data_IF_788495558033
#
_entry.id   IF_788495558033
#
_cell.length_a   1.000
_cell.length_b   1.000
_cell.length_c   1.000
_cell.angle_alpha   90.00
_cell.angle_beta   90.00
_cell.angle_gamma   90.00
#
_symmetry.space_group_name_H-M   'P 1'
#
loop_
_entity.id
_entity.type
_entity.pdbx_description
1 polymer ?
#
# COMPACT_ATOMS: atom_id res chain seq x y z
N UNK A 1 -0.64 39.17 72.86
CA UNK A 1 -1.17 38.66 71.95
C UNK A 1 -0.24 38.00 70.87
N UNK A 2 0.10 36.99 71.02
CA UNK A 2 1.17 36.75 70.32
C UNK A 2 -0.06 35.90 68.88
N UNK A 3 0.53 36.28 67.74
CA UNK A 3 -0.28 35.18 66.72
C UNK A 3 0.83 34.32 66.12
N UNK A 4 0.12 33.00 66.16
CA UNK A 4 1.08 32.12 65.50
C UNK A 4 0.58 31.93 63.96
N UNK A 5 1.93 32.32 63.47
CA UNK A 5 1.91 32.12 61.45
C UNK A 5 1.46 30.41 61.58
N UNK A 6 0.78 30.14 60.92
CA UNK A 6 0.39 28.61 60.46
C UNK A 6 0.94 28.62 58.66
N UNK A 7 2.01 28.02 58.49
CA UNK A 7 2.94 28.02 57.43
C UNK A 7 2.26 26.51 56.68
N UNK A 8 1.21 26.57 55.93
CA UNK A 8 1.01 24.78 55.04
C UNK A 8 1.96 24.73 53.97
N UNK A 9 2.39 23.75 53.94
CA UNK A 9 2.90 23.16 53.13
C UNK A 9 2.36 22.45 52.19
N UNK A 10 2.15 22.88 50.90
CA UNK A 10 1.34 22.56 49.85
C UNK A 10 2.75 21.08 49.21
N UNK A 11 3.14 20.15 49.45
CA UNK A 11 3.37 18.74 48.96
C UNK A 11 2.81 18.25 47.48
N UNK A 12 3.85 19.08 46.26
CA UNK A 12 3.06 19.10 45.02
C UNK A 12 3.82 17.50 44.52
N UNK A 13 2.92 16.38 44.72
CA UNK A 13 3.36 15.05 44.39
C UNK A 13 3.36 15.02 42.97
N UNK A 14 4.02 15.37 41.84
CA UNK A 14 4.42 15.10 40.46
C UNK A 14 4.15 14.09 40.67
N UNK A 15 3.39 13.18 40.24
CA UNK A 15 3.58 11.58 39.81
C UNK A 15 3.85 11.86 38.44
N UNK A 16 4.93 11.00 38.51
CA UNK A 16 5.29 10.27 37.03
C UNK A 16 5.17 9.64 36.60
N UNK A 17 4.40 9.29 35.66
CA UNK A 17 3.24 7.92 35.03
C UNK A 17 4.51 7.97 34.15
N UNK A 18 5.41 6.96 34.47
CA UNK A 18 6.04 6.21 33.18
C UNK A 18 5.19 5.57 32.38
N UNK A 19 4.89 6.13 31.04
CA UNK A 19 4.50 5.24 30.18
C UNK A 19 5.06 4.44 29.67
N UNK A 20 5.30 3.19 29.94
CA UNK A 20 5.34 2.14 29.29
C UNK A 20 5.51 2.48 28.22
N UNK A 21 6.83 2.74 27.17
CA UNK A 21 6.95 2.24 26.03
C UNK A 21 6.12 0.54 25.47
N UNK A 22 5.19 0.46 25.28
CA UNK A 22 4.09 -0.72 24.90
C UNK A 22 5.19 -1.66 23.67
N UNK A 23 5.81 -2.54 24.46
CA UNK A 23 7.03 -3.72 24.08
C UNK A 23 6.20 -3.89 22.57
N UNK A 24 7.24 -3.37 21.39
CA UNK A 24 7.24 -3.35 20.39
C UNK A 24 6.54 -4.94 19.99
N UNK A 25 5.40 -5.17 18.54
CA UNK A 25 5.24 -6.34 17.95
C UNK A 25 6.50 -6.65 17.17
N UNK A 26 6.59 -8.03 17.64
CA UNK A 26 8.03 -9.02 17.32
C UNK A 26 7.48 -9.47 16.30
N UNK A 27 6.26 -9.31 15.52
CA UNK A 27 5.69 -10.87 14.95
C UNK A 27 4.55 -10.24 14.25
N UNK A 28 4.53 -8.98 13.66
CA UNK A 28 3.29 -8.36 12.94
C UNK A 28 2.68 -9.18 12.17
N UNK A 29 1.54 -9.24 11.94
CA UNK A 29 0.60 -10.13 10.76
C UNK A 29 -0.01 -9.06 9.71
N UNK A 30 0.90 -9.64 8.98
CA UNK A 30 0.40 -9.08 7.23
C UNK A 30 0.40 -10.00 6.28
N UNK A 31 -0.48 -9.53 5.24
CA UNK A 31 -0.73 -10.24 3.76
C UNK A 31 -0.67 -9.03 2.72
N UNK A 32 0.23 -9.79 1.91
CA UNK A 32 0.91 -8.85 0.55
C UNK A 32 1.80 -7.56 0.87
N UNK A 33 2.72 -7.78 1.87
CA UNK A 33 3.25 -6.74 2.15
C UNK A 33 3.96 -5.96 1.04
N UNK A 34 4.40 -5.11 1.31
CA UNK A 34 5.72 -3.76 0.74
C UNK A 34 6.34 -3.05 1.70
N UNK A 35 7.31 -3.11 1.31
CA UNK A 35 8.54 -2.69 2.61
C UNK A 35 9.02 -1.40 1.91
N UNK A 36 8.96 -0.48 2.72
CA UNK A 36 9.87 1.26 2.54
C UNK A 36 10.74 1.48 3.57
N UNK A 37 11.99 2.27 3.10
CA UNK A 37 13.01 3.13 4.06
C UNK A 37 12.92 4.31 4.15
N UNK A 38 12.97 5.55 4.94
CA UNK A 38 13.02 7.31 4.76
C UNK A 38 13.99 7.24 5.06
N UNK A 39 15.06 6.27 5.48
CA UNK A 39 16.51 6.92 5.22
C UNK A 39 16.63 6.85 7.37
N UNK A 40 15.76 6.50 7.88
CA UNK A 40 15.68 6.81 9.27
C UNK A 40 14.76 5.37 10.24
N UNK A 41 13.47 5.34 9.54
CA UNK A 41 12.39 3.94 9.90
C UNK A 41 12.17 3.29 8.42
N UNK A 42 11.88 2.12 9.02
CA UNK A 42 11.22 1.10 8.03
C UNK A 42 9.66 0.74 8.53
N UNK A 43 9.18 0.90 6.83
CA UNK A 43 7.52 0.86 7.16
C UNK A 43 7.62 -0.54 6.05
N UNK A 44 5.93 -1.34 6.96
CA UNK A 44 5.47 -2.03 5.81
C UNK A 44 3.89 -1.46 5.94
N UNK A 45 3.24 -1.37 4.25
CA UNK A 45 2.15 -1.43 4.01
C UNK A 45 1.74 -2.84 3.57
N UNK A 46 0.57 -3.12 4.42
CA UNK A 46 -0.29 -4.63 3.90
C UNK A 46 -1.83 -4.34 3.56
N UNK A 47 -2.10 -5.18 2.73
CA UNK A 47 -3.54 -5.63 3.13
C UNK A 47 -4.09 -5.21 3.83
N UNK A 48 -5.16 -4.40 4.37
CA UNK A 48 -5.72 -4.33 5.33
C UNK A 48 -6.74 -2.99 4.76
N UNK A 49 -7.56 -2.30 6.17
CA UNK A 49 -8.87 -1.40 6.27
C UNK A 49 -8.42 -0.51 6.28
N UNK A 50 -8.28 0.59 4.91
CA UNK A 50 -7.56 1.41 4.40
C UNK A 50 -5.89 1.24 3.92
N UNK A 51 -5.66 0.72 4.07
CA UNK A 51 -4.11 -0.11 4.01
C UNK A 51 -3.85 -0.10 5.18
N UNK A 52 -3.21 -1.28 5.64
CA UNK A 52 -2.41 -0.94 7.18
C UNK A 52 -0.79 -0.85 7.12
N UNK A 53 -0.55 0.04 8.27
CA UNK A 53 0.98 0.24 8.10
C UNK A 53 1.28 -0.11 9.44
N UNK A 54 2.46 -0.56 9.95
CA UNK A 54 3.62 -0.74 10.81
C UNK A 54 5.03 -0.22 10.20
N UNK A 55 5.47 0.25 11.36
CA UNK A 55 7.39 0.92 11.44
C UNK A 55 7.90 0.23 12.48
N UNK A 56 9.27 0.15 12.01
CA UNK A 56 10.68 -0.41 13.06
C UNK A 56 11.96 0.84 12.70
N UNK A 57 12.34 0.76 13.87
CA UNK A 57 13.36 1.35 13.55
C UNK A 57 14.60 0.06 13.38
N UNK A 58 14.31 -1.12 13.41
CA UNK A 58 15.49 -2.04 13.80
C UNK A 58 14.94 -3.23 12.86
N UNK A 59 13.94 -3.45 12.68
CA UNK A 59 13.16 -4.06 11.85
C UNK A 59 12.82 -5.92 12.58
N UNK A 60 13.01 -5.58 14.15
CA UNK A 60 12.68 -6.69 15.16
C UNK A 60 11.41 -6.35 15.79
N UNK A 61 11.28 -4.98 16.22
CA UNK A 61 10.03 -4.36 17.04
C UNK A 61 9.37 -3.07 16.11
N UNK A 62 8.05 -4.06 15.96
CA UNK A 62 7.49 -3.03 15.01
C UNK A 62 6.10 -2.42 16.10
N UNK A 63 5.82 -1.48 15.79
CA UNK A 63 4.33 -0.79 16.14
C UNK A 63 3.50 -0.58 14.98
N UNK A 64 2.30 -0.24 15.36
CA UNK A 64 0.78 -0.43 14.70
C UNK A 64 1.27 1.35 14.37
N UNK A 65 1.09 1.79 13.22
CA UNK A 65 1.00 3.66 12.54
C UNK A 65 -0.52 3.63 11.84
N UNK A 66 -0.81 4.36 11.64
CA UNK A 66 -2.56 4.89 11.23
C UNK A 66 -2.52 4.46 9.58
N UNK A 67 -3.70 4.16 9.39
CA UNK A 67 -3.88 3.66 8.01
C UNK A 67 -3.41 4.40 7.07
N UNK A 68 -3.45 4.16 5.88
CA UNK A 68 -3.23 5.29 4.64
C UNK A 68 -4.70 5.94 4.70
N UNK A 69 -5.84 5.25 4.75
CA UNK A 69 -7.07 5.74 4.41
C UNK A 69 -7.44 5.47 5.94
N UNK A 70 -8.43 6.70 6.48
CA UNK A 70 -9.38 6.98 7.30
C UNK A 70 -10.86 6.17 6.96
N UNK A 71 -11.22 6.74 5.72
CA UNK A 71 -12.14 6.16 5.12
C UNK A 71 -11.66 5.26 3.63
N UNK A 72 -12.91 4.64 3.47
CA UNK A 72 -12.68 3.97 1.57
C UNK A 72 -12.70 5.00 0.84
N UNK A 73 -11.95 5.26 -0.18
CA UNK A 73 -12.18 6.39 -1.40
C UNK A 73 -13.24 6.12 -1.73
N UNK A 74 -14.41 7.30 -1.97
CA UNK A 74 -15.49 7.81 -2.67
C UNK A 74 -15.39 7.00 -4.14
N UNK A 75 -14.27 6.99 -5.26
CA UNK A 75 -14.46 6.96 -6.48
C UNK A 75 -14.49 5.68 -6.35
N UNK A 76 -13.79 4.71 -5.80
CA UNK A 76 -13.35 3.09 -5.68
C UNK A 76 -15.01 2.59 -5.06
N UNK A 77 -15.54 3.11 -4.36
CA UNK A 77 -16.81 2.45 -3.78
C UNK A 77 -18.16 2.32 -5.09
N UNK A 78 -17.76 3.81 -6.13
CA UNK A 78 -18.57 3.97 -6.60
C UNK A 78 -18.25 2.38 -8.24
N UNK A 79 -16.72 2.60 -8.18
CA UNK A 79 -16.50 1.85 -9.23
C UNK A 79 -16.47 0.00 -9.21
N UNK A 80 -16.13 0.30 -7.93
CA UNK A 80 -15.91 -1.61 -7.36
C UNK A 80 -17.24 -1.95 -6.40
N UNK A 81 -18.28 -2.18 -7.09
CA UNK A 81 -19.37 -2.61 -6.05
C UNK A 81 -19.23 -3.94 -5.09
N UNK A 82 -19.55 -3.65 -3.65
CA UNK A 82 -19.28 -4.66 -2.66
C UNK A 82 -17.54 -3.96 -2.16
N UNK A 83 -16.34 -3.67 -2.18
CA UNK A 83 -15.59 -2.63 -2.22
C UNK A 83 -16.05 -1.70 -0.59
N UNK A 84 -15.06 -2.21 0.38
CA UNK A 84 -15.54 -1.57 2.28
C UNK A 84 -14.38 -0.99 2.46
N UNK A 85 -13.69 -0.52 1.95
CA UNK A 85 -12.22 -0.35 2.24
C UNK A 85 -11.03 -1.01 2.79
N UNK A 86 -11.47 -2.37 2.63
CA UNK A 86 -10.76 -3.63 2.78
C UNK A 86 -9.66 -3.17 1.65
N UNK A 87 -8.44 -2.70 1.29
CA UNK A 87 -7.60 -2.62 0.32
C UNK A 87 -6.62 -3.29 0.30
N UNK A 88 -6.44 -3.81 -0.65
CA UNK A 88 -5.15 -4.88 -0.94
C UNK A 88 -4.06 -4.73 -1.74
N UNK A 89 -2.72 -5.53 -1.47
CA UNK A 89 -1.24 -5.75 -2.19
C UNK A 89 -1.02 -4.37 -2.45
N UNK A 90 -0.67 -3.28 -1.71
CA UNK A 90 -0.03 -2.38 -1.81
C UNK A 90 1.65 -2.42 -2.73
N UNK A 91 1.74 -1.23 -3.33
CA UNK A 91 3.08 -1.16 -3.67
C UNK A 91 3.80 0.24 -3.15
N UNK A 92 4.71 0.37 -3.31
CA UNK A 92 5.56 1.77 -2.80
C UNK A 92 6.43 1.89 -3.32
N UNK A 93 6.66 3.49 -3.70
CA UNK A 93 8.05 3.49 -4.65
C UNK A 93 8.16 5.27 -4.24
N UNK A 94 9.64 5.41 -3.93
CA UNK A 94 9.97 7.01 -3.80
C UNK A 94 10.51 7.50 -4.76
N UNK A 95 10.13 8.52 -5.70
CA UNK A 95 10.27 8.98 -7.08
C UNK A 95 10.01 10.40 -7.03
N UNK A 96 10.79 11.53 -7.49
CA UNK A 96 10.53 12.67 -7.56
C UNK A 96 10.63 13.48 -6.27
N UNK A 97 10.76 13.11 -5.18
CA UNK A 97 10.63 13.64 -4.29
C UNK A 97 9.81 13.34 -3.29
N UNK A 98 8.91 12.09 -3.72
CA UNK A 98 7.48 11.86 -2.57
C UNK A 98 7.63 9.93 -2.63
N UNK A 99 6.62 10.03 -1.98
CA UNK A 99 6.41 8.81 -1.85
C UNK A 99 5.08 8.19 -2.61
N UNK A 100 4.90 7.71 -3.70
CA UNK A 100 4.27 7.38 -4.72
C UNK A 100 3.72 5.77 -3.91
N UNK A 101 2.12 5.38 -3.72
CA UNK A 101 1.48 4.39 -2.91
C UNK A 101 0.29 3.98 -4.00
N UNK A 102 0.65 2.64 -4.87
CA UNK A 102 -0.38 1.93 -5.46
C UNK A 102 -1.41 0.99 -4.83
N UNK A 103 -2.23 0.83 -5.23
CA UNK A 103 -3.31 -0.02 -4.60
C UNK A 103 -4.21 -0.76 -4.79
N UNK A 104 -4.91 -1.77 -4.63
CA UNK A 104 -6.28 -2.20 -5.09
C UNK A 104 -7.28 -2.64 -4.38
N UNK A 105 -8.61 -1.98 -5.09
CA UNK A 105 -9.70 -1.86 -4.50
C UNK A 105 -10.69 -3.04 -5.36
N UNK A 106 -10.96 -4.12 -4.63
CA UNK A 106 -11.31 -5.43 -5.30
C UNK A 106 -12.82 -5.70 -4.21
N UNK A 107 -13.22 -7.13 -4.95
CA UNK A 107 -14.00 -8.08 -4.33
C UNK A 107 -13.62 -9.48 -5.02
N UNK A 108 -13.65 -10.32 -3.53
CA UNK A 108 -13.07 -11.72 -3.78
C UNK A 108 -14.02 -12.78 -4.25
N UNK A 109 -12.58 -12.65 -5.78
CA UNK A 109 -13.35 -14.01 -6.67
C UNK A 109 -14.32 -13.31 -7.75
N UNK A 110 -13.56 -11.95 -7.65
CA UNK A 110 -14.33 -10.97 -8.76
C UNK A 110 -13.09 -10.21 -9.50
N UNK A 111 -13.68 -9.66 -11.04
CA UNK A 111 -12.72 -9.21 -11.47
C UNK A 111 -12.89 -7.91 -12.24
N UNK A 112 -14.02 -7.47 -10.94
CA UNK A 112 -14.78 -5.89 -11.23
C UNK A 112 -13.50 -5.09 -9.83
N UNK A 113 -12.21 -4.53 -10.41
CA UNK A 113 -11.62 -4.84 -9.57
C UNK A 113 -11.21 -2.97 -10.42
N UNK A 114 -10.22 -2.37 -9.48
CA UNK A 114 -9.51 -1.12 -9.04
C UNK A 114 -8.02 -0.92 -8.68
N UNK A 115 -6.74 -0.29 -9.64
CA UNK A 115 -6.01 0.18 -9.07
C UNK A 115 -6.17 1.60 -8.67
N UNK A 116 -5.55 1.77 -7.74
CA UNK A 116 -5.92 3.43 -7.16
C UNK A 116 -4.39 3.99 -6.82
N UNK A 117 -3.65 5.44 -6.89
CA UNK A 117 -2.94 5.91 -6.78
C UNK A 117 -2.73 6.74 -5.22
N UNK A 118 -2.00 7.09 -4.84
CA UNK A 118 -1.96 8.22 -3.19
C UNK A 118 -0.48 8.87 -3.29
N UNK A 119 -0.22 9.91 -2.90
CA UNK A 119 0.98 10.28 -3.00
C UNK A 119 1.32 10.98 -1.25
N UNK A 120 2.71 11.09 -0.87
CA UNK A 120 2.86 11.73 0.39
C UNK A 120 4.52 11.82 0.13
N UNK A 121 5.04 12.83 1.29
CA UNK A 121 6.35 13.51 1.42
C UNK A 121 7.00 13.08 2.21
N UNK A 122 6.44 12.29 3.24
CA UNK A 122 6.85 11.42 3.91
C UNK A 122 6.20 9.97 4.72
N UNK A 123 6.84 9.28 5.24
CA UNK A 123 6.32 8.13 5.35
C UNK A 123 6.18 8.35 7.09
N UNK A 124 6.50 9.49 8.20
CA UNK A 124 6.26 9.69 9.28
C UNK A 124 5.41 10.19 9.66
N UNK A 125 4.47 9.45 10.55
CA UNK A 125 3.18 9.93 10.74
C UNK A 125 2.83 11.25 11.83
N UNK A 126 4.56 11.54 12.37
CA UNK A 126 4.42 12.61 13.63
C UNK A 126 5.37 13.73 12.54
N UNK A 127 5.17 13.91 11.20
CA UNK A 127 5.75 14.63 10.93
C UNK A 127 3.98 15.87 9.98
N UNK A 128 4.14 17.06 10.45
CA UNK A 128 3.34 18.24 10.20
C UNK A 128 3.14 17.75 9.01
N UNK A 129 4.07 17.37 7.64
CA UNK A 129 3.65 17.18 6.25
C UNK A 129 2.62 15.85 5.96
N UNK A 130 2.85 15.01 6.81
CA UNK A 130 2.48 13.55 6.33
C UNK A 130 0.86 13.71 6.25
N UNK A 131 0.72 13.25 4.97
CA UNK A 131 -0.70 13.36 4.44
C UNK A 131 -0.55 12.64 3.19
N UNK A 132 -1.64 11.29 3.09
CA UNK A 132 -1.38 10.78 2.35
C UNK A 132 -3.15 11.52 0.95
N UNK A 133 -2.56 11.70 0.02
CA UNK A 133 -3.51 11.74 -1.02
C UNK A 133 -3.59 11.33 -1.90
N UNK A 134 -5.46 10.81 -2.11
CA UNK A 134 -5.89 9.87 -2.95
C UNK A 134 -5.71 10.85 -4.29
N UNK A 135 -4.99 10.27 -5.56
CA UNK A 135 -5.27 10.62 -6.86
C UNK A 135 -6.43 10.06 -7.84
N UNK A 136 -6.51 8.93 -7.08
CA UNK A 136 -7.96 8.44 -7.56
C UNK A 136 -7.51 6.70 -8.45
N UNK A 137 -8.09 6.72 -9.98
CA UNK A 137 -7.99 5.50 -10.44
C UNK A 137 -7.17 5.04 -11.25
N UNK A 138 -6.21 4.70 -12.03
CA UNK A 138 -5.37 4.86 -12.53
C UNK A 138 -6.07 3.30 -13.76
N UNK A 139 -5.75 2.35 -13.26
CA UNK A 139 -6.30 1.46 -14.29
C UNK A 139 -7.40 0.15 -13.21
N UNK A 140 -8.78 0.38 -14.40
CA UNK A 140 -9.67 -0.96 -13.68
C UNK A 140 -9.56 -1.91 -14.45
N UNK A 141 -10.55 -2.85 -13.99
CA UNK A 141 -10.98 -4.04 -15.17
C UNK A 141 -12.54 -3.91 -14.45
N UNK A 142 -13.47 -4.49 -15.98
CA UNK A 142 -14.94 -4.83 -15.42
C UNK A 142 -14.82 -6.29 -16.35
N UNK A 143 -15.94 -7.05 -15.50
CA UNK A 143 -16.00 -8.38 -15.94
C UNK A 143 -16.88 -7.85 -17.69
N UNK A 144 -16.48 -8.84 -18.76
CA UNK A 144 -17.07 -9.50 -20.23
C UNK A 144 -16.67 -7.94 -21.19
N UNK A 145 -15.67 -6.73 -20.33
CA UNK A 145 -15.06 -5.84 -21.20
C UNK A 145 -13.22 -5.82 -21.04
N UNK A 146 -12.89 -6.59 -20.02
CA UNK A 146 -11.28 -6.64 -19.70
C UNK A 146 -11.14 -7.92 -19.69
N UNK A 147 -9.98 -8.54 -20.23
CA UNK A 147 -9.44 -9.46 -20.14
C UNK A 147 -8.82 -9.61 -18.53
N UNK A 148 -8.01 -8.43 -18.47
CA UNK A 148 -7.10 -8.55 -16.98
C UNK A 148 -8.19 -8.57 -15.91
N UNK A 149 -7.12 -8.48 -14.34
CA UNK A 149 -8.00 -7.88 -13.44
C UNK A 149 -7.13 -6.95 -12.47
N UNK A 150 -7.57 -5.78 -12.57
CA UNK A 150 -6.84 -4.58 -12.12
C UNK A 150 -6.55 -4.68 -10.33
N UNK A 151 -5.80 -5.86 -9.85
CA UNK A 151 -5.39 -6.12 -8.43
C UNK A 151 -3.68 -6.28 -8.64
N UNK A 152 -3.10 -6.00 -7.72
CA UNK A 152 -1.46 -6.75 -7.50
C UNK A 152 -0.61 -5.36 -7.93
N UNK A 153 -0.64 -4.48 -7.56
CA UNK A 153 0.15 -3.58 -8.50
C UNK A 153 1.45 -3.93 -8.20
N UNK A 154 2.93 -3.47 -9.21
CA UNK A 154 4.36 -3.28 -8.62
C UNK A 154 4.51 -2.17 -9.89
N UNK A 155 4.98 -1.49 -9.24
CA UNK A 155 5.75 -0.05 -10.01
C UNK A 155 7.50 -0.70 -10.05
N UNK A 156 7.93 -0.12 -11.07
CA UNK A 156 9.40 0.27 -11.95
C UNK A 156 9.76 1.15 -12.52
N UNK A 157 10.67 1.67 -12.39
CA UNK A 157 11.18 2.71 -13.27
C UNK A 157 12.36 1.94 -14.44
N UNK A 158 12.46 2.40 -15.10
CA UNK A 158 13.38 2.08 -16.50
C UNK A 158 14.68 3.08 -15.87
N UNK A 159 15.87 2.09 -17.09
CA UNK A 159 17.00 3.47 -16.88
C UNK A 159 16.72 4.66 -17.49
N UNK A 160 15.53 4.88 -18.64
CA UNK A 160 15.06 6.02 -19.30
C UNK A 160 14.25 6.67 -18.00
N UNK A 161 14.15 6.61 -17.07
CA UNK A 161 13.41 7.50 -15.79
C UNK A 161 12.23 7.39 -15.82
N UNK A 162 11.19 6.38 -17.10
CA UNK A 162 9.74 5.85 -17.36
C UNK A 162 9.17 5.16 -15.83
N UNK A 163 8.67 5.60 -15.87
CA UNK A 163 7.62 4.76 -14.99
C UNK A 163 6.51 3.75 -15.47
N UNK A 164 6.68 2.26 -15.03
CA UNK A 164 5.99 1.69 -15.65
C UNK A 164 4.73 0.38 -14.18
N UNK A 165 3.91 -0.15 -14.82
CA UNK A 165 3.43 -0.71 -13.91
C UNK A 165 3.06 -2.24 -14.43
N UNK A 166 3.43 -3.11 -13.54
CA UNK A 166 2.95 -4.80 -13.80
C UNK A 166 2.14 -4.78 -12.39
N UNK A 167 1.32 -5.29 -13.34
CA UNK A 167 0.09 -5.92 -12.51
C UNK A 167 -0.44 -6.84 -12.65
N UNK A 168 -1.74 -7.82 -11.51
CA UNK A 168 -2.78 -8.82 -12.47
C UNK A 168 -2.23 -9.99 -11.35
N UNK A 169 -3.94 -11.09 -11.79
CA UNK A 169 -4.36 -11.80 -10.44
C UNK A 169 -5.12 -12.65 -11.49
N UNK A 170 -4.74 -13.76 -11.91
CA UNK A 170 -5.85 -14.96 -12.51
C UNK A 170 -5.94 -14.16 -14.04
N UNK A 171 -7.31 -14.68 -14.38
CA UNK A 171 -7.78 -14.42 -15.64
C UNK A 171 -6.68 -14.47 -17.10
N UNK A 172 -6.28 -13.52 -17.54
CA UNK A 172 -5.29 -13.20 -18.35
C UNK A 172 -4.14 -12.69 -18.19
N UNK A 173 -3.85 -13.47 -17.05
CA UNK A 173 -2.26 -12.79 -16.81
C UNK A 173 -2.03 -11.89 -16.08
N UNK A 174 -0.34 -11.60 -16.29
CA UNK A 174 -0.05 -10.41 -15.64
C UNK A 174 0.15 -9.03 -17.20
N UNK A 175 -0.11 -7.85 -16.89
CA UNK A 175 0.30 -7.02 -17.74
C UNK A 175 1.60 -6.12 -17.24
N UNK A 176 1.47 -5.51 -17.97
CA UNK A 176 2.68 -4.49 -17.64
C UNK A 176 2.30 -3.37 -19.11
N UNK A 177 2.34 -2.26 -18.15
CA UNK A 177 1.61 -0.46 -19.01
C UNK A 177 2.52 0.37 -18.45
N UNK A 178 2.68 1.08 -19.39
CA UNK A 178 3.54 2.54 -19.08
C UNK A 178 2.60 3.49 -18.46
N UNK A 179 3.23 4.21 -17.72
CA UNK A 179 2.38 5.65 -16.82
C UNK A 179 3.07 6.78 -17.45
N UNK A 180 2.64 7.53 -17.07
CA UNK A 180 2.74 8.98 -16.97
C UNK A 180 3.44 9.46 -16.16
N UNK A 181 4.58 10.42 -16.23
CA UNK A 181 5.75 10.81 -15.66
C UNK A 181 5.40 10.90 -14.06
N UNK A 182 4.09 11.43 -13.51
CA UNK A 182 3.86 11.94 -12.56
C UNK A 182 2.92 10.44 -11.83
N UNK A 183 2.89 9.65 -12.77
CA UNK A 183 2.35 8.45 -12.52
C UNK A 183 0.46 8.17 -12.21
N UNK A 184 -0.01 9.59 -12.36
CA UNK A 184 -1.44 9.47 -12.01
C UNK A 184 -2.07 8.98 -13.10
N UNK A 185 -1.65 8.20 -13.99
CA UNK A 185 -2.69 7.67 -15.72
C UNK A 185 -1.34 7.04 -16.21
N UNK A 186 -2.45 6.26 -16.98
CA UNK A 186 -2.31 5.39 -18.09
C UNK A 186 -0.97 6.01 -19.77
N UNK A 187 0.02 6.26 -19.69
CA UNK A 187 0.47 7.26 -21.12
C UNK A 187 -0.31 6.93 -22.29
N UNK A 188 -0.36 7.86 -22.80
CA UNK A 188 -0.64 7.99 -24.02
C UNK A 188 0.07 8.33 -25.64
N UNK A 189 0.46 8.02 -26.04
CA UNK A 189 -0.45 6.43 -26.87
C UNK A 189 -0.07 5.52 -25.86
N UNK A 190 -1.26 4.63 -25.94
CA UNK A 190 -0.86 3.50 -25.02
C UNK A 190 -0.47 2.14 -25.12
N UNK A 191 0.91 2.20 -23.93
CA UNK A 191 1.70 0.69 -24.13
C UNK A 191 1.43 -0.07 -23.23
N UNK A 192 1.19 -1.67 -23.76
CA UNK A 192 0.65 -2.89 -22.82
C UNK A 192 1.18 -3.53 -23.32
N UNK A 193 1.64 -4.41 -22.98
CA UNK A 193 2.31 -5.69 -22.34
C UNK A 193 1.84 -6.91 -21.81
N UNK A 194 1.49 -7.91 -22.14
CA UNK A 194 1.51 -9.04 -21.58
C UNK A 194 2.34 -10.21 -21.14
N UNK A 195 2.64 -9.57 -20.05
CA UNK A 195 3.96 -10.66 -19.02
C UNK A 195 4.18 -12.02 -19.19
N UNK A 196 3.14 -12.74 -18.66
CA UNK A 196 2.64 -13.96 -18.92
C UNK A 196 1.46 -14.37 -18.16
N UNK A 197 1.20 -15.80 -18.48
CA UNK A 197 -0.24 -16.17 -18.00
C UNK A 197 0.03 -17.33 -17.83
N UNK A 198 -1.04 -18.38 -17.44
CA UNK A 198 -1.30 -19.72 -17.57
C UNK A 198 -2.04 -20.00 -18.45
N UNK A 199 -1.75 -21.33 -18.54
CA UNK A 199 -1.63 -22.10 -20.47
C UNK A 199 -2.37 -22.96 -19.80
N UNK A 200 -4.15 -23.03 -20.10
CA UNK A 200 -4.80 -24.10 -19.81
C UNK A 200 -4.84 -25.26 -20.24
N UNK A 201 -4.30 -25.54 -21.90
CA UNK A 201 -3.83 -26.19 -22.34
C UNK A 201 -3.13 -27.65 -22.10
N UNK A 202 -2.49 -27.13 -20.89
CA UNK A 202 -1.20 -28.00 -20.44
C UNK A 202 -1.45 -28.98 -19.17
N UNK A 203 -2.45 -28.56 -18.46
CA UNK A 203 -2.97 -29.13 -17.07
C UNK A 203 -4.22 -29.55 -17.11
N UNK A 204 -4.38 -30.77 -16.59
CA UNK A 204 -5.89 -31.04 -16.17
C UNK A 204 -6.96 -30.14 -15.41
N UNK A 205 -8.24 -29.48 -15.94
CA UNK A 205 -8.97 -29.13 -14.91
C UNK A 205 -9.57 -29.58 -13.46
N UNK A 206 -8.61 -30.61 -13.07
CA UNK A 206 -8.99 -30.85 -12.31
C UNK A 206 -8.51 -30.31 -10.85
N UNK A 207 -7.04 -29.58 -11.21
CA UNK A 207 -5.81 -28.83 -10.19
C UNK A 207 -6.38 -27.66 -9.66
N UNK A 208 -7.02 -27.35 -8.51
CA UNK A 208 -7.20 -26.32 -8.22
C UNK A 208 -5.78 -25.17 -8.53
N UNK A 209 -6.36 -24.17 -8.98
CA UNK A 209 -5.72 -23.02 -8.91
C UNK A 209 -4.78 -22.97 -10.71
N UNK A 210 -5.41 -23.71 -11.48
CA UNK A 210 -4.76 -23.75 -12.35
C UNK A 210 -4.51 -22.38 -13.28
N UNK A 211 -5.35 -21.03 -13.68
CA UNK A 211 -5.16 -19.89 -13.35
C UNK A 211 -3.87 -18.88 -12.79
N UNK A 212 -3.74 -19.42 -11.65
CA UNK A 212 -3.16 -19.18 -10.34
C UNK A 212 -1.73 -19.06 -10.97
N UNK A 213 -1.46 -17.20 -11.19
CA UNK A 213 -0.73 -16.53 -11.43
C UNK A 213 -0.94 -15.04 -11.10
N UNK A 214 -0.10 -14.57 -9.89
CA UNK A 214 -0.66 -13.27 -9.21
C UNK A 214 0.71 -12.59 -8.59
N UNK A 215 0.30 -11.16 -8.10
CA UNK A 215 1.07 -10.57 -7.38
C UNK A 215 2.92 -10.49 -8.32
N UNK A 216 2.61 -9.72 -9.26
CA UNK A 216 4.11 -9.57 -10.14
C UNK A 216 4.91 -8.75 -9.34
N UNK A 217 6.38 -9.26 -9.02
CA UNK A 217 7.52 -7.94 -8.47
C UNK A 217 8.82 -7.83 -9.92
N UNK A 218 8.79 -6.31 -10.16
CA UNK A 218 10.45 -6.83 -11.10
C UNK A 218 11.08 -5.99 -9.94
N UNK A 219 12.10 -6.38 -10.10
CA UNK A 219 13.60 -5.90 -9.82
C UNK A 219 14.37 -5.90 -10.85
N UNK A 220 14.96 -5.09 -10.54
CA UNK A 220 16.69 -4.58 -12.10
C UNK A 220 17.52 -3.96 -11.07
N UNK A 221 18.36 -4.73 -11.34
CA UNK A 221 19.75 -4.47 -10.29
C UNK A 221 20.86 -5.06 -11.46
N UNK A 222 21.79 -4.50 -12.11
CA UNK A 222 23.16 -4.66 -12.38
C UNK A 222 23.30 -5.06 -13.88
N UNK A 223 21.95 -4.03 -14.61
CA UNK A 223 21.60 -4.70 -15.72
C UNK A 223 20.38 -5.99 -16.41
N UNK A 224 20.10 -6.92 -15.35
CA UNK A 224 19.26 -7.65 -14.85
C UNK A 224 17.55 -7.27 -14.40
#
# INVERSE_FOLDING_TARGET
MKQRLLILYTVLLSCWMTVKAADGITSPFVHDPVLAYDGSRYYIYCTGQGIQVYSSADLTKWRDEPSVFDSPPQWAMKMVPGYNGHTWAPDIIFYQGKYHLFYSCSTFGKNRSAIGHAENVTLNPSDARYKWEDKGCIVNSVPGRNEWNAIDPNIIIDDEGTPWMTFGSFWNGIKLVKLTADMDSVAKPEEWYTLCKRMKEVLPDSLPGDDAVEAPFIYHRDGY
#
